data_IF_249215921660
#
_entry.id   IF_249215921660
#
_cell.length_a   1.000
_cell.length_b   1.000
_cell.length_c   1.000
_cell.angle_alpha   90.00
_cell.angle_beta   90.00
_cell.angle_gamma   90.00
#
_symmetry.space_group_name_H-M   'P 1'
#
loop_
_entity.id
_entity.type
_entity.pdbx_description
1 polymer ?
#
# COMPACT_ATOMS: atom_id res chain seq x y z
N UNK A 1 1.30 -8.14 -13.60
CA UNK A 1 0.74 -8.18 -14.73
C UNK A 1 -0.81 -8.44 -13.67
N UNK A 2 -1.87 -8.00 -13.21
CA UNK A 2 -2.73 -8.42 -12.62
C UNK A 2 -4.08 -9.30 -14.05
N UNK A 3 -4.40 -10.35 -13.19
CA UNK A 3 -5.13 -10.64 -14.16
C UNK A 3 -6.83 -11.12 -13.76
N UNK A 4 -7.60 -12.00 -14.39
CA UNK A 4 -8.91 -12.40 -13.83
C UNK A 4 -8.87 -12.99 -12.85
N UNK A 5 -9.84 -13.25 -11.65
CA UNK A 5 -9.83 -14.44 -10.76
C UNK A 5 -11.50 -14.35 -10.82
N UNK A 6 -11.73 -15.63 -11.06
CA UNK A 6 -12.85 -16.63 -11.27
C UNK A 6 -13.30 -16.99 -9.92
N UNK A 7 -14.76 -16.70 -8.93
CA UNK A 7 -14.68 -16.67 -7.59
C UNK A 7 -15.99 -17.03 -7.45
N UNK A 8 -16.60 -17.74 -8.20
CA UNK A 8 -17.83 -19.04 -8.46
C UNK A 8 -17.55 -19.89 -7.80
N UNK A 9 -18.62 -20.00 -6.80
CA UNK A 9 -18.62 -21.25 -6.47
C UNK A 9 -17.31 -21.70 -5.14
N UNK A 10 -17.23 -20.11 -4.92
CA UNK A 10 -15.72 -20.57 -3.66
C UNK A 10 -15.98 -19.52 -2.59
N UNK A 11 -15.52 -20.40 -1.12
CA UNK A 11 -15.71 -19.59 -0.07
C UNK A 11 -14.48 -18.62 0.19
N UNK A 12 -15.72 -17.62 1.13
CA UNK A 12 -14.63 -16.57 1.36
C UNK A 12 -12.91 -16.44 1.37
N UNK A 13 -12.76 -17.21 2.11
CA UNK A 13 -11.24 -17.71 2.33
C UNK A 13 -10.62 -18.74 0.87
N UNK A 14 -11.32 -19.29 -0.18
CA UNK A 14 -10.60 -19.41 -1.57
C UNK A 14 -10.66 -18.17 -2.32
N UNK A 15 -11.76 -17.27 -2.65
CA UNK A 15 -11.61 -16.05 -2.85
C UNK A 15 -10.68 -14.94 -2.42
N UNK A 16 -10.32 -15.20 -1.14
CA UNK A 16 -9.29 -13.80 -0.96
C UNK A 16 -7.96 -14.53 -1.20
N UNK A 17 -8.01 -15.49 -1.91
CA UNK A 17 -6.50 -16.59 -1.83
C UNK A 17 -6.45 -16.77 -3.62
N UNK A 18 -7.58 -16.42 -4.07
CA UNK A 18 -7.93 -16.38 -5.65
C UNK A 18 -7.15 -15.21 -5.78
N UNK A 19 -7.88 -14.03 -5.48
CA UNK A 19 -7.56 -12.28 -5.69
C UNK A 19 -6.46 -12.15 -5.38
N UNK A 20 -5.89 -12.68 -4.61
CA UNK A 20 -4.59 -12.49 -3.73
C UNK A 20 -3.29 -13.24 -4.91
N UNK A 21 -3.81 -13.93 -5.47
CA UNK A 21 -2.49 -14.84 -6.29
C UNK A 21 -2.74 -13.72 -7.64
N UNK A 22 -4.45 -13.94 -8.26
CA UNK A 22 -4.35 -13.42 -9.84
C UNK A 22 -4.39 -11.55 -10.26
N UNK A 23 -5.25 -11.34 -8.82
CA UNK A 23 -5.77 -9.86 -8.98
C UNK A 23 -4.61 -8.26 -8.48
N UNK A 24 -4.10 -9.02 -7.37
CA UNK A 24 -3.32 -7.61 -6.43
C UNK A 24 -1.91 -7.89 -7.14
N UNK A 25 -1.89 -6.33 -7.08
CA UNK A 25 -0.08 -5.91 -7.12
C UNK A 25 0.61 -6.25 -6.20
N UNK A 26 1.97 -6.79 -6.84
CA UNK A 26 3.33 -7.41 -5.73
C UNK A 26 3.61 -6.48 -4.95
N UNK A 27 3.26 -5.33 -4.94
CA UNK A 27 3.88 -4.38 -3.72
C UNK A 27 2.67 -4.47 -2.34
N UNK A 28 1.46 -4.98 -2.77
CA UNK A 28 0.68 -5.03 -2.03
C UNK A 28 0.21 -6.46 -1.55
N UNK A 29 0.62 -7.58 -2.30
CA UNK A 29 0.80 -8.93 -2.17
C UNK A 29 0.98 -9.25 -0.94
N UNK A 30 2.83 -8.97 -0.52
CA UNK A 30 2.87 -9.24 1.03
C UNK A 30 2.01 -9.06 2.01
N UNK A 31 1.78 -7.40 2.11
CA UNK A 31 0.95 -6.83 3.11
C UNK A 31 -0.55 -7.77 2.90
N UNK A 32 -1.20 -8.09 2.19
CA UNK A 32 -2.41 -8.43 2.35
C UNK A 32 -2.35 -10.10 2.20
N UNK A 33 -1.53 -10.84 2.21
CA UNK A 33 -0.69 -12.01 2.78
C UNK A 33 -0.70 -12.25 3.97
N UNK A 34 -0.16 -11.16 4.51
CA UNK A 34 0.43 -11.23 6.54
C UNK A 34 -0.88 -10.64 6.66
N UNK A 35 -1.89 -9.61 6.47
CA UNK A 35 -3.35 -9.24 6.85
C UNK A 35 -3.89 -10.84 6.85
N UNK A 36 -4.55 -11.64 5.50
CA UNK A 36 -5.06 -12.95 5.84
C UNK A 36 -4.66 -14.24 7.08
N UNK A 37 -3.53 -14.14 6.76
CA UNK A 37 -2.83 -14.97 7.74
C UNK A 37 -2.77 -14.73 8.92
N UNK A 38 -2.63 -13.49 9.51
CA UNK A 38 -2.67 -13.01 10.93
C UNK A 38 -4.50 -13.06 11.35
N UNK A 39 -4.87 -12.92 10.52
CA UNK A 39 -6.98 -12.60 10.99
C UNK A 39 -6.88 -14.33 11.77
N UNK A 40 -8.17 -14.01 12.24
CA UNK A 40 -8.35 -15.40 13.02
C UNK A 40 -9.58 -15.95 12.77
N UNK A 41 -9.37 -17.71 12.18
CA UNK A 41 -10.09 -18.73 11.45
C UNK A 41 -11.40 -18.25 11.63
N UNK A 42 -12.41 -17.98 10.63
CA UNK A 42 -13.96 -17.69 10.16
C UNK A 42 -14.17 -18.03 9.26
N UNK A 43 -15.43 -17.75 9.22
CA UNK A 43 -16.17 -18.15 7.48
C UNK A 43 -15.59 -17.19 6.72
N UNK A 44 -15.42 -15.35 7.30
CA UNK A 44 -15.15 -14.64 6.45
C UNK A 44 -13.89 -14.27 7.84
N UNK A 45 -12.50 -14.26 7.14
CA UNK A 45 -11.18 -14.04 7.73
C UNK A 45 -11.03 -12.13 7.84
N UNK A 46 -11.20 -12.00 9.08
CA UNK A 46 -11.24 -10.58 9.06
C UNK A 46 -10.37 -9.94 10.61
N UNK A 47 -9.46 -9.16 10.58
CA UNK A 47 -9.43 -8.49 11.85
C UNK A 47 -9.75 -7.15 11.94
N UNK A 48 -10.56 -6.78 12.87
CA UNK A 48 -11.68 -5.55 12.74
C UNK A 48 -10.75 -4.23 13.18
N UNK A 49 -9.82 -4.57 14.18
CA UNK A 49 -8.59 -3.46 14.48
C UNK A 49 -7.96 -2.82 13.20
N UNK A 50 -7.49 -3.96 12.24
CA UNK A 50 -6.53 -3.40 11.04
C UNK A 50 -7.47 -3.60 9.83
N UNK A 51 -8.62 -3.68 9.72
CA UNK A 51 -9.51 -3.73 8.82
C UNK A 51 -9.23 -2.46 7.38
N UNK A 52 -9.53 -1.36 8.18
CA UNK A 52 -9.13 -0.09 7.37
C UNK A 52 -7.91 0.73 7.67
N UNK A 53 -6.81 -0.28 7.92
CA UNK A 53 -5.20 0.18 8.02
C UNK A 53 -4.93 1.04 6.95
N UNK A 54 -4.98 0.29 5.90
CA UNK A 54 -4.76 1.03 4.46
C UNK A 54 -5.50 2.53 4.01
N UNK A 55 -6.75 2.25 4.18
CA UNK A 55 -7.56 3.35 4.06
C UNK A 55 -6.88 4.62 5.07
N UNK A 56 -6.71 4.33 6.60
CA UNK A 56 -6.31 4.92 7.28
C UNK A 56 -5.12 5.65 7.31
N UNK A 57 -4.49 4.95 6.58
CA UNK A 57 -2.67 5.34 6.31
C UNK A 57 -2.80 6.14 5.21
N UNK A 58 -3.89 5.88 3.85
CA UNK A 58 -3.96 6.99 2.97
C UNK A 58 -4.64 8.20 3.65
N UNK A 59 -5.47 8.32 4.14
CA UNK A 59 -5.95 9.43 4.99
C UNK A 59 -4.64 10.01 5.59
N UNK A 60 -4.03 9.49 6.34
CA UNK A 60 -2.99 11.01 7.36
C UNK A 60 -1.38 10.72 6.81
N UNK A 61 -1.11 10.25 5.76
CA UNK A 61 0.13 10.03 4.78
C UNK A 61 0.07 10.20 3.98
N UNK A 62 -1.23 9.91 2.76
CA UNK A 62 -1.16 10.49 1.20
C UNK A 62 -0.97 9.36 0.81
N UNK A 63 -0.45 8.05 1.43
CA UNK A 63 -0.10 6.28 0.77
C UNK A 63 -0.73 5.62 1.63
N UNK A 64 -1.13 3.97 0.92
CA UNK A 64 -1.93 3.10 1.45
C UNK A 64 -0.60 2.19 2.26
N UNK A 65 0.42 2.44 2.10
CA UNK A 65 1.50 1.35 1.96
C UNK A 65 2.55 2.01 3.08
N UNK A 66 3.26 1.77 4.59
CA UNK A 66 3.77 2.75 5.02
C UNK A 66 5.44 2.44 4.33
N UNK A 67 5.63 1.66 3.41
CA UNK A 67 7.29 1.50 2.63
C UNK A 67 7.04 3.05 2.42
N UNK A 68 6.22 3.22 1.28
CA UNK A 68 5.93 4.47 0.93
C UNK A 68 6.31 5.84 1.55
N UNK A 69 5.18 6.07 2.81
CA UNK A 69 5.98 7.12 3.38
C UNK A 69 7.14 7.28 3.68
N UNK A 70 8.15 6.22 3.70
CA UNK A 70 10.00 6.81 3.65
C UNK A 70 10.46 7.35 2.18
N UNK A 71 9.53 6.89 1.34
CA UNK A 71 10.24 7.13 0.06
C UNK A 71 9.20 8.63 0.16
N UNK A 72 8.48 8.73 0.25
CA UNK A 72 8.23 10.66 -0.12
C UNK A 72 8.60 11.40 1.16
N UNK A 73 8.58 10.95 2.49
CA UNK A 73 9.76 11.58 3.13
C UNK A 73 11.04 11.68 2.97
N UNK A 74 11.84 10.59 2.40
CA UNK A 74 12.87 10.63 1.67
C UNK A 74 12.96 11.86 0.24
N UNK A 75 11.96 11.33 -0.30
CA UNK A 75 11.66 12.39 -1.55
C UNK A 75 11.84 13.92 -1.10
N UNK A 76 10.71 14.47 -0.38
CA UNK A 76 10.76 15.41 0.12
C UNK A 76 11.87 16.28 0.66
N UNK A 77 12.41 15.16 1.38
CA UNK A 77 13.71 15.84 2.30
C UNK A 77 14.77 15.77 0.90
N UNK A 78 14.79 15.44 0.07
CA UNK A 78 15.87 15.22 -0.92
C UNK A 78 15.82 16.69 -1.88
N UNK A 79 14.33 16.84 -2.19
CA UNK A 79 13.98 18.20 -3.17
C UNK A 79 14.23 19.65 -2.09
N UNK A 80 14.07 19.28 -0.83
CA UNK A 80 14.40 20.68 0.01
C UNK A 80 15.98 20.61 0.00
N UNK A 81 16.69 19.72 -0.10
CA UNK A 81 18.01 19.63 0.20
C UNK A 81 18.43 20.46 -1.29
N UNK A 82 17.64 19.97 -2.76
CA UNK A 82 18.05 20.18 -4.07
C UNK A 82 17.68 21.55 -4.22
N UNK A 83 16.88 21.81 -3.63
CA UNK A 83 16.64 23.57 -3.77
C UNK A 83 17.28 24.68 -2.59
N UNK A 84 17.57 24.07 -2.04
CA UNK A 84 18.60 24.30 -0.81
C UNK A 84 20.56 25.00 -1.87
N UNK A 85 20.74 23.87 -2.34
CA UNK A 85 21.87 23.50 -3.06
C UNK A 85 21.71 24.37 -4.35
N UNK A 86 20.44 25.14 -4.87
CA UNK A 86 20.89 26.07 -6.03
C UNK A 86 20.80 27.28 -5.80
N UNK A 87 21.87 27.93 -5.33
CA UNK A 87 22.54 29.57 -5.20
C UNK A 87 21.91 30.26 -6.41
N UNK A 88 20.38 30.66 -7.00
CA UNK A 88 20.15 31.30 -8.21
C UNK A 88 21.12 32.50 -8.04
N UNK A 89 21.77 32.60 -9.36
CA UNK A 89 22.79 34.00 -9.22
C UNK A 89 22.06 35.01 -10.18
N UNK A 90 22.33 35.83 -8.91
CA UNK A 90 22.18 37.11 -9.54
C UNK A 90 21.87 37.49 -11.11
N UNK A 91 20.49 38.33 -11.17
CA UNK A 91 20.98 39.09 -12.69
C UNK A 91 20.12 40.45 -12.36
N UNK A 92 20.42 40.94 -11.35
CA UNK A 92 20.00 42.87 -11.26
C UNK A 92 20.75 43.24 -12.65
N UNK A 93 20.20 43.24 -13.79
CA UNK A 93 20.24 44.07 -14.91
C UNK A 93 18.88 45.20 -15.22
#
# INVERSE_FOLDING_TARGET
MNGIADLRGKSPFEKAEIILKNCVHQKYHEYLTNYLKSSKPAHSRHNIEKCFELHTNLLKTGAMLQLDKYLLELAHRYVIFSKITLPEPLIFC
#
